data_IF_257432275994
#
_entry.id   IF_257432275994
#
_cell.length_a   1.000
_cell.length_b   1.000
_cell.length_c   1.000
_cell.angle_alpha   90.00
_cell.angle_beta   90.00
_cell.angle_gamma   90.00
#
_symmetry.space_group_name_H-M   'P 1'
#
loop_
_entity.id
_entity.type
_entity.pdbx_description
1 polymer ?
#
# COMPACT_ATOMS: atom_id res chain seq x y z
N UNK A 1 -46.05 -56.08 -33.01
CA UNK A 1 -46.66 -55.16 -33.70
C UNK A 1 -45.10 -54.38 -33.08
N UNK A 2 -44.14 -54.20 -33.64
CA UNK A 2 -42.95 -53.37 -33.06
C UNK A 2 -42.57 -51.93 -33.58
N UNK A 3 -42.14 -51.07 -32.88
CA UNK A 3 -41.79 -50.24 -32.84
C UNK A 3 -40.67 -49.84 -32.58
N UNK A 4 -39.55 -49.29 -33.96
CA UNK A 4 -38.44 -48.75 -33.36
C UNK A 4 -38.68 -47.27 -33.23
N UNK A 5 -38.21 -46.62 -31.96
CA UNK A 5 -37.62 -45.09 -32.25
C UNK A 5 -35.98 -45.13 -32.16
N UNK A 6 -35.56 -45.05 -33.30
CA UNK A 6 -34.24 -44.76 -33.12
C UNK A 6 -33.62 -43.27 -32.34
N UNK A 7 -32.88 -43.13 -31.61
CA UNK A 7 -32.66 -41.69 -30.81
C UNK A 7 -31.41 -41.05 -31.56
N UNK A 8 -31.07 -39.71 -32.20
CA UNK A 8 -29.99 -39.44 -32.68
C UNK A 8 -29.24 -38.55 -31.64
N UNK A 9 -28.09 -39.12 -31.38
CA UNK A 9 -27.00 -38.66 -30.32
C UNK A 9 -26.22 -36.89 -31.03
N UNK A 10 -27.01 -36.05 -30.95
CA UNK A 10 -26.81 -34.78 -30.86
C UNK A 10 -25.20 -34.27 -30.23
N UNK A 11 -24.08 -34.02 -31.13
CA UNK A 11 -23.26 -33.39 -30.26
C UNK A 11 -23.01 -32.25 -29.10
N UNK A 12 -22.84 -32.61 -28.30
CA UNK A 12 -22.31 -32.31 -26.88
C UNK A 12 -21.04 -31.69 -27.00
N UNK A 13 -19.99 -32.19 -27.48
CA UNK A 13 -18.65 -32.19 -27.65
C UNK A 13 -17.82 -30.22 -27.45
N UNK A 14 -18.96 -29.50 -28.16
CA UNK A 14 -18.10 -28.69 -28.41
C UNK A 14 -18.58 -27.59 -27.51
N UNK A 15 -19.61 -27.55 -26.71
CA UNK A 15 -19.57 -26.52 -25.87
C UNK A 15 -18.70 -27.18 -24.61
N UNK A 16 -18.16 -27.88 -24.05
CA UNK A 16 -17.38 -28.26 -22.90
C UNK A 16 -16.29 -27.75 -22.98
N UNK A 17 -15.58 -27.92 -24.55
CA UNK A 17 -14.43 -27.33 -24.28
C UNK A 17 -14.39 -25.75 -24.51
N UNK A 18 -15.44 -25.15 -24.67
CA UNK A 18 -15.67 -23.42 -24.66
C UNK A 18 -15.49 -22.97 -23.28
N UNK A 19 -16.01 -23.88 -22.13
CA UNK A 19 -16.09 -23.56 -21.11
C UNK A 19 -14.81 -23.74 -19.97
N UNK A 20 -14.46 -24.91 -20.44
CA UNK A 20 -13.22 -25.11 -19.88
C UNK A 20 -12.00 -24.10 -20.37
N UNK A 21 -12.20 -23.41 -21.62
CA UNK A 21 -11.22 -22.51 -21.74
C UNK A 21 -11.33 -21.22 -21.16
N UNK A 22 -12.33 -20.60 -21.06
CA UNK A 22 -12.95 -19.80 -20.42
C UNK A 22 -13.06 -19.38 -18.90
N UNK A 23 -12.75 -20.29 -18.07
CA UNK A 23 -12.53 -21.24 -16.78
C UNK A 23 -10.88 -20.89 -16.44
N UNK A 24 -10.13 -21.34 -17.62
CA UNK A 24 -8.62 -20.82 -17.62
C UNK A 24 -8.20 -19.82 -17.88
N UNK A 25 -9.22 -18.59 -18.37
CA UNK A 25 -8.98 -17.16 -18.46
C UNK A 25 -9.18 -16.61 -17.20
N UNK A 26 -10.00 -17.04 -16.31
CA UNK A 26 -10.04 -16.54 -15.19
C UNK A 26 -9.40 -17.06 -14.31
N UNK A 27 -8.65 -18.10 -14.02
CA UNK A 27 -8.39 -18.85 -12.82
C UNK A 27 -6.36 -18.31 -13.30
N UNK A 28 -6.12 -17.72 -14.41
CA UNK A 28 -4.96 -17.05 -14.65
C UNK A 28 -4.83 -15.75 -13.97
N UNK A 29 -5.72 -15.08 -14.00
CA UNK A 29 -5.43 -13.70 -13.69
C UNK A 29 -5.65 -13.97 -11.87
N UNK A 30 -7.07 -14.58 -11.41
CA UNK A 30 -6.80 -15.38 -10.39
C UNK A 30 -5.34 -15.45 -9.45
N UNK A 31 -4.80 -16.31 -9.89
CA UNK A 31 -3.47 -17.05 -9.47
C UNK A 31 -2.61 -15.47 -9.63
N UNK A 32 -2.28 -14.72 -10.32
CA UNK A 32 -1.28 -13.56 -10.61
C UNK A 32 -2.01 -12.83 -9.11
N UNK A 33 -3.10 -12.15 -9.07
CA UNK A 33 -3.48 -11.36 -7.95
C UNK A 33 -2.91 -12.11 -6.60
N UNK A 34 -3.16 -13.40 -6.67
CA UNK A 34 -2.89 -13.88 -5.40
C UNK A 34 -0.96 -14.40 -5.08
N UNK A 35 -0.63 -14.14 -5.96
CA UNK A 35 0.54 -14.03 -6.36
C UNK A 35 1.88 -13.26 -5.77
N UNK A 36 0.57 -11.48 -5.91
CA UNK A 36 1.47 -10.13 -5.30
C UNK A 36 0.90 -10.02 -4.06
N UNK A 37 -0.57 -10.27 -4.29
CA UNK A 37 -1.09 -10.45 -2.35
C UNK A 37 0.29 -10.72 -1.25
N UNK A 38 0.38 -11.98 -1.87
CA UNK A 38 1.46 -13.20 -0.99
C UNK A 38 2.99 -12.24 -0.72
N UNK A 39 3.44 -11.22 -2.00
CA UNK A 39 4.62 -10.57 -1.94
C UNK A 39 4.84 -9.81 -0.86
N UNK A 40 3.59 -9.22 -0.41
CA UNK A 40 3.13 -8.30 0.48
C UNK A 40 3.46 -8.81 2.57
N UNK A 41 2.81 -9.68 1.97
CA UNK A 41 2.46 -10.21 3.76
C UNK A 41 2.92 -11.70 3.63
N UNK A 42 3.03 -12.69 2.88
CA UNK A 42 3.78 -13.21 3.19
C UNK A 42 5.60 -14.00 3.01
N UNK A 43 6.66 -13.40 2.52
CA UNK A 43 7.79 -13.42 1.69
C UNK A 43 8.25 -12.32 1.52
N UNK A 44 7.97 -11.26 2.55
CA UNK A 44 8.87 -10.04 2.47
C UNK A 44 9.61 -9.80 3.60
N UNK A 45 10.45 -9.80 3.88
CA UNK A 45 10.84 -9.03 5.73
C UNK A 45 10.87 -7.82 5.51
N UNK A 46 9.87 -7.26 4.57
CA UNK A 46 9.53 -6.00 5.25
C UNK A 46 9.18 -5.89 6.00
N UNK A 47 9.06 -4.35 7.08
CA UNK A 47 8.51 -4.25 8.54
C UNK A 47 7.92 -2.88 8.18
N UNK A 48 6.54 -3.06 9.12
CA UNK A 48 5.76 -1.92 9.46
C UNK A 48 6.76 -1.16 10.15
N UNK A 49 7.12 0.31 10.03
CA UNK A 49 8.17 1.64 10.32
C UNK A 49 7.11 2.67 10.49
N UNK A 50 7.63 2.95 11.93
CA UNK A 50 7.09 4.51 12.43
C UNK A 50 8.07 5.16 13.26
N UNK A 51 7.61 6.28 13.93
CA UNK A 51 8.55 7.01 15.19
C UNK A 51 8.82 5.94 15.91
N UNK A 52 8.04 4.90 16.49
CA UNK A 52 8.14 4.29 18.10
C UNK A 52 7.30 5.34 19.25
N UNK A 53 6.70 6.28 18.67
CA UNK A 53 6.48 7.35 19.76
C UNK A 53 5.07 6.64 20.40
N UNK A 54 4.65 6.66 21.57
CA UNK A 54 3.90 5.78 22.52
C UNK A 54 2.78 6.82 22.12
N UNK A 55 1.17 6.44 22.00
CA UNK A 55 0.21 7.26 21.92
C UNK A 55 0.10 8.35 23.39
N UNK A 56 -0.68 9.75 23.05
CA UNK A 56 -0.62 10.54 24.37
C UNK A 56 -1.66 9.47 25.46
N UNK A 57 -1.83 10.02 26.52
CA UNK A 57 -2.21 9.22 27.74
C UNK A 57 -3.95 9.72 28.02
N UNK A 58 -3.93 11.15 27.42
CA UNK A 58 -5.06 12.09 27.41
C UNK A 58 -5.15 12.76 26.55
N UNK A 59 -6.74 13.01 26.11
CA UNK A 59 -7.03 13.42 25.10
C UNK A 59 -7.28 14.69 24.54
N UNK A 60 -6.60 15.41 25.66
CA UNK A 60 -6.07 17.30 25.20
C UNK A 60 -4.57 17.29 25.08
N UNK A 61 -3.59 16.12 24.97
CA UNK A 61 -2.39 16.42 24.68
C UNK A 61 -2.61 15.54 22.68
N UNK A 62 -3.72 15.38 22.25
CA UNK A 62 -3.58 15.14 21.17
C UNK A 62 -3.73 16.14 20.02
N UNK A 63 -4.30 17.37 20.59
CA UNK A 63 -4.20 19.00 20.13
C UNK A 63 -2.92 19.70 20.22
N UNK A 64 -1.94 19.15 20.96
CA UNK A 64 -0.62 19.70 20.93
C UNK A 64 -0.19 19.00 19.45
N UNK A 65 1.02 20.63 19.09
CA UNK A 65 2.16 19.62 18.19
C UNK A 65 2.65 19.01 18.23
N UNK A 66 2.75 17.81 16.84
CA UNK A 66 2.88 15.88 16.66
C UNK A 66 3.47 16.30 15.25
N UNK A 67 5.00 16.69 14.90
CA UNK A 67 4.86 16.80 13.50
C UNK A 67 5.25 15.42 12.45
N UNK A 68 4.16 15.84 11.34
CA UNK A 68 4.36 14.50 10.52
C UNK A 68 5.91 13.86 10.18
N UNK A 69 6.10 12.89 10.36
CA UNK A 69 7.61 12.39 10.22
C UNK A 69 7.74 12.06 8.70
N UNK A 70 9.30 12.08 8.66
CA UNK A 70 9.26 12.44 6.93
C UNK A 70 10.92 11.09 7.44
N UNK A 71 10.20 9.98 6.67
CA UNK A 71 11.24 8.76 6.42
C UNK A 71 12.36 9.16 4.84
N UNK A 72 13.33 8.65 5.45
CA UNK A 72 14.02 8.23 4.07
C UNK A 72 15.08 7.02 3.68
N UNK A 73 15.22 6.71 2.87
CA UNK A 73 15.73 5.59 2.29
C UNK A 73 17.08 5.95 1.18
N UNK A 74 18.14 5.63 0.97
CA UNK A 74 18.98 5.87 -0.23
C UNK A 74 19.49 4.81 -0.94
N UNK A 75 19.52 4.63 -2.11
CA UNK A 75 19.61 2.97 -2.69
C UNK A 75 20.22 3.58 -3.64
N UNK A 76 21.40 2.58 -4.64
CA UNK A 76 22.33 2.72 -5.53
C UNK A 76 21.49 1.41 -6.52
N UNK A 77 21.13 2.04 -7.79
CA UNK A 77 20.98 1.46 -8.97
C UNK A 77 22.23 1.72 -10.07
N UNK A 78 22.99 0.19 -10.30
CA UNK A 78 24.05 -0.18 -10.73
C UNK A 78 24.05 -0.62 -12.56
N UNK A 79 22.78 -0.88 -12.88
CA UNK A 79 22.60 -1.73 -14.08
C UNK A 79 21.53 -1.06 -15.08
N UNK A 80 21.27 -1.06 -16.13
CA UNK A 80 20.23 -0.75 -17.01
C UNK A 80 18.61 -1.19 -16.22
N UNK A 81 18.34 0.08 -16.29
CA UNK A 81 16.89 -0.54 -15.47
C UNK A 81 15.64 -0.79 -16.70
N UNK A 82 14.91 -2.16 -16.61
CA UNK A 82 13.98 -2.64 -17.26
C UNK A 82 12.55 -1.78 -16.79
N UNK A 83 12.62 -2.11 -15.62
CA UNK A 83 11.15 -1.17 -14.74
C UNK A 83 11.52 -1.52 -13.21
N UNK A 84 10.52 -0.64 -12.82
CA UNK A 84 10.49 -0.27 -11.20
C UNK A 84 9.14 -0.17 -10.83
N UNK A 85 8.85 -0.75 -10.35
CA UNK A 85 7.53 -0.57 -8.95
C UNK A 85 8.05 -0.80 -7.40
N UNK A 86 6.75 0.06 -6.90
CA UNK A 86 6.73 0.59 -5.95
C UNK A 86 5.34 0.09 -5.12
N UNK A 87 5.39 -1.00 -4.28
CA UNK A 87 4.56 -1.23 -3.69
C UNK A 87 4.41 -0.49 -1.96
N UNK A 88 3.36 0.08 -1.64
CA UNK A 88 3.22 0.79 -0.36
C UNK A 88 1.89 1.09 0.36
N UNK A 89 1.85 1.11 1.41
CA UNK A 89 0.87 1.44 2.00
C UNK A 89 1.29 1.55 3.57
N UNK A 90 0.14 2.41 4.49
CA UNK A 90 0.43 2.77 5.41
C UNK A 90 -1.09 3.09 6.34
N UNK A 91 -0.61 2.48 8.00
CA UNK A 91 -1.97 2.68 8.88
C UNK A 91 -1.68 4.36 9.29
N UNK A 92 -2.74 4.70 8.38
CA UNK A 92 -2.84 6.90 8.19
C UNK A 92 -2.94 6.88 7.02
N UNK A 93 -2.29 8.35 6.65
CA UNK A 93 -2.19 8.77 5.36
C UNK A 93 -0.18 8.54 4.51
N UNK A 94 0.26 8.17 3.58
CA UNK A 94 1.53 8.82 3.48
C UNK A 94 1.25 9.59 1.92
N UNK A 95 2.42 10.48 1.50
CA UNK A 95 2.97 10.91 0.46
C UNK A 95 4.56 10.06 0.36
N UNK A 96 4.55 9.44 -0.76
CA UNK A 96 5.77 9.30 -1.35
C UNK A 96 6.74 10.07 -2.01
N UNK A 97 7.92 10.20 -2.64
CA UNK A 97 8.37 10.81 -3.01
C UNK A 97 9.46 10.16 -4.05
N UNK A 98 10.13 9.73 -5.03
CA UNK A 98 11.69 9.61 -5.33
C UNK A 98 12.16 10.28 -6.16
N UNK A 99 13.42 11.00 -5.72
CA UNK A 99 14.19 11.86 -6.20
C UNK A 99 13.48 13.16 -5.84
N UNK A 100 12.88 13.74 -5.13
CA UNK A 100 12.16 14.86 -4.67
C UNK A 100 10.66 15.21 -5.79
N UNK A 101 10.72 13.79 -6.73
CA UNK A 101 9.05 13.41 -7.47
C UNK A 101 8.40 13.07 -6.54
N UNK A 102 7.24 13.56 -6.70
CA UNK A 102 5.93 12.80 -6.12
C UNK A 102 5.61 11.76 -6.82
N UNK A 103 5.09 10.49 -6.20
CA UNK A 103 4.95 9.06 -6.86
C UNK A 103 3.23 9.32 -6.47
N UNK A 104 2.66 8.86 -8.06
CA UNK A 104 1.39 9.30 -8.38
C UNK A 104 0.62 10.12 -7.81
N UNK A 105 -0.63 10.23 -7.99
CA UNK A 105 -1.65 11.68 -7.96
C UNK A 105 -2.41 11.85 -6.71
N UNK A 106 -2.75 10.78 -5.87
CA UNK A 106 -3.72 10.35 -4.67
C UNK A 106 -3.07 11.41 -3.64
N UNK A 107 -4.42 12.26 -3.07
CA UNK A 107 -3.87 13.11 -2.42
C UNK A 107 -3.90 12.42 -0.84
N UNK A 108 -5.03 11.49 -0.67
CA UNK A 108 -5.69 10.96 0.53
C UNK A 108 -5.09 9.18 0.10
N UNK A 109 -4.10 8.56 0.48
CA UNK A 109 -3.44 7.17 0.01
C UNK A 109 -2.87 7.10 1.70
N UNK A 110 -3.48 5.30 1.67
CA UNK A 110 -4.57 4.20 1.39
C UNK A 110 -6.18 5.40 1.67
N UNK A 111 -6.30 4.42 0.73
CA UNK A 111 -8.12 4.63 0.78
C UNK A 111 -8.60 3.98 2.25
N UNK A 112 -9.34 4.75 3.33
CA UNK A 112 -9.48 4.26 4.42
C UNK A 112 -10.65 2.92 4.55
N UNK A 113 -9.57 2.41 5.61
CA UNK A 113 -10.55 1.18 5.93
C UNK A 113 -11.05 0.56 7.67
N UNK A 114 -11.10 -0.67 7.49
CA UNK A 114 -11.00 -0.68 9.14
C UNK A 114 -9.66 -1.73 9.42
N UNK A 115 -9.07 -1.03 9.96
CA UNK A 115 -7.82 -1.21 9.80
C UNK A 115 -6.95 -2.28 10.96
N UNK A 116 -8.49 -2.97 11.67
CA UNK A 116 -8.59 -4.31 12.91
C UNK A 116 -8.47 -5.89 11.36
N UNK A 117 -8.89 -5.94 9.80
CA UNK A 117 -9.06 -6.60 9.44
C UNK A 117 -8.32 -6.23 8.05
N UNK A 118 -8.13 -4.97 7.62
CA UNK A 118 -7.06 -4.95 6.25
C UNK A 118 -6.65 -3.19 6.22
N UNK A 119 -5.65 -3.58 5.16
CA UNK A 119 -5.08 -2.25 4.55
C UNK A 119 -5.08 -2.29 3.13
N UNK A 120 -5.50 -1.49 2.41
CA UNK A 120 -5.44 -1.38 1.22
C UNK A 120 -3.74 -0.96 0.80
N UNK A 121 -2.94 -1.23 -0.40
CA UNK A 121 -2.14 -0.91 -0.58
C UNK A 121 -2.14 -0.66 -2.33
N UNK A 122 -0.77 0.43 -2.61
CA UNK A 122 -1.11 0.81 -3.78
C UNK A 122 0.14 0.56 -4.95
N UNK A 123 0.34 0.37 -5.77
CA UNK A 123 1.37 -0.49 -6.56
C UNK A 123 1.66 1.07 -7.90
N UNK A 124 2.60 1.63 -8.08
CA UNK A 124 3.24 2.27 -8.90
C UNK A 124 4.37 2.28 -9.63
N UNK A 125 3.79 2.30 -10.86
CA UNK A 125 5.35 2.35 -11.68
C UNK A 125 5.96 3.55 -11.80
N UNK A 126 7.37 3.65 -11.05
CA UNK A 126 8.71 4.54 -11.18
C UNK A 126 9.36 4.65 -11.64
N UNK A 127 9.11 3.70 -12.99
CA UNK A 127 10.45 3.55 -13.91
C UNK A 127 11.21 4.96 -14.30
N UNK A 128 10.79 5.83 -14.25
CA UNK A 128 10.63 7.39 -14.91
C UNK A 128 11.50 8.04 -14.05
N UNK A 129 11.09 7.38 -12.61
CA UNK A 129 11.70 8.47 -11.52
C UNK A 129 12.75 8.13 -10.64
N UNK A 130 13.56 7.01 -11.44
CA UNK A 130 14.31 6.19 -10.84
C UNK A 130 15.71 6.46 -12.01
N UNK A 131 17.07 6.68 -11.24
CA UNK A 131 18.19 7.12 -12.12
C UNK A 131 19.14 5.46 -12.10
N UNK A 132 20.17 5.59 -12.97
CA UNK A 132 21.42 4.96 -12.37
C UNK A 132 22.53 5.76 -11.60
N UNK A 133 22.94 5.12 -10.88
CA UNK A 133 23.44 5.54 -9.28
C UNK A 133 22.34 5.76 -8.16
N UNK A 134 22.51 6.64 -7.41
CA UNK A 134 22.12 6.67 -6.31
C UNK A 134 20.90 7.53 -6.49
N UNK A 135 19.87 6.78 -5.69
CA UNK A 135 18.69 7.06 -5.75
C UNK A 135 17.89 7.22 -4.06
N UNK A 136 17.09 8.34 -4.16
CA UNK A 136 16.46 8.30 -2.93
C UNK A 136 15.01 8.19 -2.46
N UNK A 137 14.56 7.07 -1.61
CA UNK A 137 12.78 7.23 -1.80
C UNK A 137 12.72 8.44 -0.38
N UNK A 138 11.82 8.84 -0.11
CA UNK A 138 11.07 9.60 0.65
C UNK A 138 9.44 9.31 1.26
N UNK A 139 9.07 9.45 2.44
CA UNK A 139 7.95 9.01 2.63
C UNK A 139 7.53 10.06 3.69
N UNK A 140 6.39 10.51 3.85
CA UNK A 140 5.86 11.70 5.03
C UNK A 140 4.41 10.66 4.96
N UNK A 141 3.91 10.67 6.66
CA UNK A 141 3.01 10.38 7.00
C UNK A 141 2.42 10.93 7.16
N UNK A 142 1.12 11.33 7.24
CA UNK A 142 -0.42 11.62 7.84
C UNK A 142 -1.08 10.25 8.54
N UNK A 143 -1.80 11.31 10.43
CA UNK A 143 -2.42 10.62 11.23
C UNK A 143 -3.96 9.85 10.11
N UNK A 144 -4.30 10.35 9.47
CA UNK A 144 -6.12 9.77 8.83
C UNK A 144 -6.56 9.33 9.73
N UNK A 145 -7.21 8.48 9.92
CA UNK A 145 -8.17 8.08 10.28
C UNK A 145 -7.46 6.85 11.59
N UNK A 146 -6.30 6.50 10.91
CA UNK A 146 -5.66 5.61 12.15
C UNK A 146 -5.38 6.78 13.23
N UNK A 147 -5.01 7.70 13.15
CA UNK A 147 -4.49 8.24 14.65
C UNK A 147 -5.48 9.88 14.68
N UNK A 148 -6.84 9.83 14.68
CA UNK A 148 -7.59 10.83 14.46
C UNK A 148 -7.75 11.54 16.15
N UNK A 149 -7.67 12.66 15.68
CA UNK A 149 -8.08 13.65 16.94
C UNK A 149 -9.09 13.07 18.12
N UNK A 150 -9.27 13.11 19.50
CA UNK A 150 -10.49 12.56 20.28
C UNK A 150 -11.83 13.39 19.96
N UNK A 151 -12.39 13.43 18.66
CA UNK A 151 -13.64 14.24 18.30
C UNK A 151 -14.39 13.28 19.07
N UNK A 152 -16.30 13.92 19.79
CA UNK A 152 -16.45 13.87 19.74
C UNK A 152 -18.24 14.55 18.38
N UNK A 153 -18.20 12.99 18.07
CA UNK A 153 -19.38 13.07 16.57
C UNK A 153 -20.65 12.52 16.92
N UNK A 154 -21.77 13.13 16.60
CA UNK A 154 -22.72 11.84 16.31
C UNK A 154 -23.33 11.41 17.85
N UNK A 155 -23.24 12.08 19.01
CA UNK A 155 -23.95 11.40 19.89
C UNK A 155 -22.87 11.02 21.25
N UNK A 156 -22.09 12.13 21.19
CA UNK A 156 -21.19 11.95 22.14
C UNK A 156 -19.78 11.11 22.26
N UNK A 157 -19.74 10.01 21.16
CA UNK A 157 -18.62 9.08 20.87
C UNK A 157 -17.49 9.55 20.13
N UNK A 158 -16.41 9.38 21.25
CA UNK A 158 -15.29 9.52 20.66
C UNK A 158 -14.83 8.73 19.47
N UNK A 159 -14.24 9.21 18.56
CA UNK A 159 -13.82 8.35 17.49
C UNK A 159 -12.47 7.07 18.15
N UNK A 160 -11.83 8.09 19.28
CA UNK A 160 -10.63 7.05 19.39
C UNK A 160 -11.03 5.42 19.86
N UNK A 161 -12.27 5.65 20.56
CA UNK A 161 -12.98 4.43 21.45
C UNK A 161 -13.69 3.17 20.38
N UNK A 162 -14.02 3.73 19.05
CA UNK A 162 -14.78 3.20 18.38
C UNK A 162 -14.12 2.87 16.79
N UNK A 163 -13.03 3.42 16.74
CA UNK A 163 -11.80 2.88 15.54
C UNK A 163 -11.08 2.20 15.88
N UNK A 164 -10.04 1.33 15.38
CA UNK A 164 -9.13 0.75 15.33
C UNK A 164 -7.71 1.95 15.37
N UNK A 165 -7.22 2.77 16.45
CA UNK A 165 -6.57 3.49 16.06
C UNK A 165 -4.53 3.52 16.73
N UNK A 166 -3.71 4.11 16.29
CA UNK A 166 -2.26 3.99 16.50
C UNK A 166 -1.31 5.53 16.35
N UNK A 167 -0.60 5.28 16.18
CA UNK A 167 0.38 5.75 15.78
C UNK A 167 1.04 5.61 14.29
N UNK A 168 0.61 6.42 13.16
CA UNK A 168 1.25 6.22 12.01
C UNK A 168 2.25 5.74 11.65
N UNK A 169 1.72 4.42 10.45
CA UNK A 169 3.70 3.49 10.22
C UNK A 169 2.93 3.07 8.62
N UNK A 170 4.09 3.15 8.01
CA UNK A 170 3.64 2.36 6.88
C UNK A 170 4.45 0.80 6.39
N UNK A 171 4.48 0.48 5.28
CA UNK A 171 5.48 -0.95 5.08
C UNK A 171 4.85 -0.30 3.07
N UNK A 172 6.56 -0.70 2.41
CA UNK A 172 6.72 -0.75 1.82
C UNK A 172 7.83 -1.34 0.79
N UNK A 173 7.80 -1.82 -0.25
CA UNK A 173 8.88 -2.43 -1.05
C UNK A 173 8.60 -2.25 -2.61
N UNK A 174 9.98 -1.49 -2.55
CA UNK A 174 10.34 -0.75 -4.32
C UNK A 174 11.43 -2.55 -5.25
N UNK A 175 10.83 -2.58 -6.15
CA UNK A 175 11.65 -3.53 -7.01
C UNK A 175 12.15 -3.19 -8.25
N UNK A 176 13.36 -3.24 -8.19
CA UNK A 176 14.03 -3.01 -9.97
C UNK A 176 14.47 -3.97 -10.41
N UNK A 177 13.35 -4.23 -11.18
CA UNK A 177 13.92 -5.04 -12.51
C UNK A 177 15.21 -4.52 -13.74
N UNK A 178 15.80 -5.30 -13.96
CA UNK A 178 17.01 -4.60 -14.96
C UNK A 178 16.81 -5.23 -16.25
N UNK A 179 17.56 -4.81 -17.06
CA UNK A 179 17.79 -5.49 -18.49
C UNK A 179 18.54 -7.21 -18.83
N UNK A 180 19.31 -7.36 -17.75
CA UNK A 180 19.86 -8.55 -17.61
C UNK A 180 19.22 -9.82 -16.69
N UNK A 181 18.00 -9.63 -16.74
CA UNK A 181 16.89 -9.97 -16.30
C UNK A 181 17.04 -11.02 -14.32
N UNK A 182 18.26 -9.54 -13.87
CA UNK A 182 18.31 -9.77 -12.44
C UNK A 182 17.47 -8.56 -12.19
N UNK A 183 16.73 -8.75 -10.36
CA UNK A 183 16.03 -7.93 -9.84
C UNK A 183 16.74 -7.76 -8.30
N UNK A 184 16.50 -6.17 -8.33
CA UNK A 184 16.64 -6.06 -6.69
C UNK A 184 15.83 -5.36 -5.92
N UNK A 185 15.49 -5.33 -4.64
CA UNK A 185 14.50 -5.22 -3.72
C UNK A 185 14.93 -4.55 -2.96
N UNK A 186 14.56 -3.49 -2.20
CA UNK A 186 14.85 -2.63 -1.12
C UNK A 186 13.43 -2.50 -0.38
N UNK A 187 13.25 -2.75 1.21
CA UNK A 187 12.31 -3.00 1.84
C UNK A 187 12.09 -2.09 2.74
N UNK A 188 11.39 -1.63 3.80
CA UNK A 188 11.03 -0.86 4.68
C UNK A 188 11.38 -2.16 5.77
N UNK A 189 12.60 -1.88 6.71
CA UNK A 189 13.62 -1.97 7.34
C UNK A 189 14.13 -0.60 8.72
N UNK A 190 14.72 -1.20 9.71
CA UNK A 190 15.51 -0.32 10.29
C UNK A 190 16.36 0.45 10.36
N UNK A 191 17.39 0.44 9.00
CA UNK A 191 18.20 0.54 7.98
C UNK A 191 17.55 2.63 7.55
N UNK A 192 16.03 2.45 7.21
CA UNK A 192 15.39 3.83 7.07
C UNK A 192 15.37 4.85 8.61
N UNK A 193 16.30 6.09 7.74
CA UNK A 193 16.17 7.43 8.48
C UNK A 193 14.97 8.29 8.97
N UNK A 194 14.56 8.92 9.65
CA UNK A 194 13.41 9.51 9.73
C UNK A 194 14.08 10.73 10.62
N UNK A 195 13.41 12.34 10.00
CA UNK A 195 13.34 13.61 11.19
C UNK A 195 12.06 14.01 11.47
N UNK A 196 11.27 15.02 12.24
CA UNK A 196 10.12 15.79 12.03
C UNK A 196 10.01 16.60 10.83
N UNK A 197 9.17 16.57 10.41
CA UNK A 197 8.65 17.41 9.23
C UNK A 197 8.13 18.94 9.51
N UNK A 198 8.27 19.60 8.46
CA UNK A 198 7.13 20.96 8.97
C UNK A 198 5.94 21.16 9.10
N UNK A 199 4.96 19.60 8.54
CA UNK A 199 3.83 20.02 9.37
C UNK A 199 3.52 19.50 10.74
N UNK A 200 3.61 20.76 11.11
CA UNK A 200 2.90 20.50 12.71
C UNK A 200 2.22 19.46 13.41
N UNK A 201 0.64 19.97 12.63
CA UNK A 201 -0.39 19.12 12.94
C UNK A 201 -1.12 18.37 11.51
N UNK A 202 -1.47 17.50 11.12
CA UNK A 202 -2.84 17.15 10.51
C UNK A 202 -3.68 16.26 10.55
N UNK A 203 -4.52 16.56 10.04
CA UNK A 203 -6.24 15.74 10.85
C UNK A 203 -6.50 15.54 9.64
N UNK A 204 -8.02 15.19 8.99
CA UNK A 204 -8.92 14.87 8.06
C UNK A 204 -9.80 15.98 8.67
N UNK A 205 -10.52 16.69 9.99
CA UNK A 205 -11.59 17.68 9.91
C UNK A 205 -10.73 18.87 10.52
N UNK A 206 -9.34 19.33 10.59
CA UNK A 206 -8.87 20.48 10.80
C UNK A 206 -7.53 20.56 9.71
N UNK A 207 -7.52 19.71 8.71
CA UNK A 207 -6.49 20.01 7.96
C UNK A 207 -4.68 19.60 8.46
N UNK A 208 -3.87 20.77 8.07
CA UNK A 208 -2.68 20.61 8.19
C UNK A 208 -2.48 22.27 8.82
N UNK A 209 -1.24 22.21 9.91
CA UNK A 209 -0.63 23.61 10.12
C UNK A 209 1.03 23.25 9.79
N UNK A 210 1.13 23.75 8.90
CA UNK A 210 2.75 24.07 8.57
C UNK A 210 3.14 24.99 8.75
N UNK A 211 4.69 24.84 9.04
CA UNK A 211 6.08 25.89 9.57
C UNK A 211 6.89 26.03 8.41
#
# INVERSE_FOLDING_TARGET
>A
MQMNISAGLSSTKGKLSFIILLLSFFACDSITKQEEISLLRNNSDALWIGTGKNQPLEDSLFYLDDPSPLFRKEFNVDKEIKSVKLLITSAGYYKASINGSRVGESFLDPAWTDFSKRVYYSEYDITDLVVKGTNCIGVILGNGFYNPLPLRMWGRRNLREVLTTGRPVFIGKLIVDYKNGKTDVIITDDSWNFTMGPILKNNVYIGEVYD
#
